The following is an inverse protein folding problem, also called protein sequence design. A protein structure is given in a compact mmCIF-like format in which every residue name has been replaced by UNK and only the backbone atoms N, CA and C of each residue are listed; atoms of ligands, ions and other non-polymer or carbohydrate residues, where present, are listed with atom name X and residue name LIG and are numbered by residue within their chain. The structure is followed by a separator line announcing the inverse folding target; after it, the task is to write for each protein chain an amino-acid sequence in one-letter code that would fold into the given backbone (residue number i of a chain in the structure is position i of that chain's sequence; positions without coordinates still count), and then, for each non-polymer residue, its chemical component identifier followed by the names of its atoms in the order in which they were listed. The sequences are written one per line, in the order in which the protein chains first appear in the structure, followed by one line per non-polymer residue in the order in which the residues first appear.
data_IF_972245077772
#
_entry.id   IF_972245077772
#
_cell.length_a   1.000
_cell.length_b   1.000
_cell.length_c   1.000
_cell.angle_alpha   90.00
_cell.angle_beta   90.00
_cell.angle_gamma   90.00
#
_symmetry.space_group_name_H-M   'P 1'
#
loop_
_entity.id
_entity.type
_entity.pdbx_description
1 polymer ?
#
# COMPACT_ATOMS: atom_id res chain seq x y z
N UNK A 1 -2.49 26.60 2.96
CA UNK A 1 -2.43 26.32 1.53
C UNK A 1 -0.35 26.34 2.16
N UNK A 2 -0.08 24.93 1.72
CA UNK A 2 1.34 24.26 1.97
C UNK A 2 1.94 23.44 1.03
N UNK A 3 1.79 23.17 -0.21
CA UNK A 3 2.32 22.33 -1.22
C UNK A 3 3.66 22.19 -0.67
N UNK A 4 4.43 22.74 -0.60
CA UNK A 4 5.87 23.10 -0.54
C UNK A 4 6.44 22.54 0.54
N UNK A 5 6.22 21.77 1.72
CA UNK A 5 6.19 20.97 2.72
C UNK A 5 6.92 19.38 2.36
N UNK A 6 6.12 18.98 1.40
CA UNK A 6 6.35 17.49 1.23
C UNK A 6 8.27 17.19 0.94
N UNK A 7 9.20 16.37 1.87
CA UNK A 7 10.31 16.12 1.53
C UNK A 7 10.44 15.43 0.16
N UNK A 8 9.56 14.87 -0.53
CA UNK A 8 9.39 14.43 -2.25
C UNK A 8 9.34 15.56 -3.08
N UNK A 9 8.63 16.44 -2.39
CA UNK A 9 8.87 17.94 -3.59
C UNK A 9 9.74 18.52 -3.26
N UNK A 10 10.31 18.66 -2.08
CA UNK A 10 11.25 19.74 -2.36
C UNK A 10 12.80 18.55 -2.92
N UNK A 11 12.97 17.30 -2.74
CA UNK A 11 14.16 16.52 -3.55
C UNK A 11 13.93 16.78 -5.46
N UNK A 12 12.23 16.38 -5.16
CA UNK A 12 12.10 16.39 -7.23
C UNK A 12 12.13 18.25 -7.68
N UNK A 13 12.46 18.97 -6.85
CA UNK A 13 12.48 20.41 -7.29
C UNK A 13 14.03 20.62 -7.16
N UNK A 14 14.60 20.39 -6.12
CA UNK A 14 16.08 20.41 -6.40
C UNK A 14 17.63 19.98 -6.49
N UNK A 15 16.34 18.71 -6.37
CA UNK A 15 17.79 17.58 -7.08
C UNK A 15 17.07 16.16 -7.79
N UNK A 16 16.80 16.78 -9.24
CA UNK A 16 15.93 15.45 -9.91
C UNK A 16 16.21 14.48 -10.43
N UNK A 17 17.85 14.35 -10.50
CA UNK A 17 18.44 13.21 -11.02
C UNK A 17 18.52 12.20 -10.14
N UNK A 18 18.61 12.65 -8.76
CA UNK A 18 18.72 11.83 -8.29
C UNK A 18 17.52 11.60 -7.07
N UNK A 19 16.43 12.05 -7.50
CA UNK A 19 15.30 12.07 -6.98
C UNK A 19 14.77 10.74 -8.34
N UNK A 20 15.32 10.66 -9.35
CA UNK A 20 14.66 9.87 -10.43
C UNK A 20 15.24 8.69 -10.17
N UNK A 21 16.47 8.20 -9.74
CA UNK A 21 17.19 6.91 -9.29
C UNK A 21 16.48 6.54 -7.97
N UNK A 22 16.69 7.65 -7.03
CA UNK A 22 16.48 6.73 -5.42
C UNK A 22 15.05 6.46 -5.60
N UNK A 23 14.02 7.37 -5.84
CA UNK A 23 12.65 7.30 -5.71
C UNK A 23 12.14 6.03 -6.69
N UNK A 24 12.76 6.04 -7.83
CA UNK A 24 11.90 4.66 -8.80
C UNK A 24 12.79 3.63 -8.43
N UNK A 25 13.81 4.02 -7.73
CA UNK A 25 14.28 2.59 -7.12
C UNK A 25 13.41 1.93 -5.44
N UNK A 26 12.75 3.07 -4.95
CA UNK A 26 12.18 3.48 -3.78
C UNK A 26 10.82 2.57 -4.33
N UNK A 27 10.44 3.41 -5.15
CA UNK A 27 8.50 2.43 -5.83
C UNK A 27 8.87 1.46 -6.24
N UNK A 28 9.57 0.68 -6.98
CA UNK A 28 9.97 -0.53 -7.42
C UNK A 28 9.93 -1.54 -6.36
N UNK A 29 10.83 -1.31 -5.01
CA UNK A 29 11.09 -2.08 -4.19
C UNK A 29 9.42 -2.37 -3.26
N UNK A 30 8.95 -1.01 -3.40
CA UNK A 30 7.97 -1.08 -2.31
C UNK A 30 6.74 -1.88 -3.19
N UNK A 31 6.64 -1.66 -4.38
CA UNK A 31 5.84 -2.82 -5.48
C UNK A 31 5.99 -3.97 -5.35
N UNK A 32 7.71 -4.60 -5.70
CA UNK A 32 7.95 -5.70 -5.29
C UNK A 32 7.76 -6.26 -3.83
N UNK A 33 7.53 -5.93 -3.17
CA UNK A 33 7.38 -6.57 -1.60
C UNK A 33 5.61 -6.71 -1.22
N UNK A 34 4.90 -5.63 -2.17
CA UNK A 34 3.42 -6.23 -2.54
C UNK A 34 3.08 -6.98 -3.41
N UNK A 35 3.80 -7.27 -4.44
CA UNK A 35 3.57 -8.12 -5.55
C UNK A 35 3.99 -9.58 -4.65
N UNK A 36 4.87 -9.90 -3.91
CA UNK A 36 5.21 -10.91 -3.10
C UNK A 36 4.72 -11.39 -2.12
N UNK A 37 3.89 -10.37 -1.21
CA UNK A 37 2.97 -10.99 -0.32
C UNK A 37 1.82 -11.18 -1.03
N UNK A 38 1.03 -10.66 -2.08
CA UNK A 38 0.14 -11.18 -3.13
C UNK A 38 0.32 -12.74 -3.67
N UNK A 39 1.45 -12.35 -4.50
CA UNK A 39 2.15 -14.28 -4.50
C UNK A 39 1.74 -15.29 -3.37
N UNK A 40 2.25 -14.85 -2.22
CA UNK A 40 2.57 -15.95 -1.09
C UNK A 40 1.26 -15.71 -0.54
N UNK A 41 0.31 -14.87 -0.89
CA UNK A 41 -0.98 -15.06 -0.11
C UNK A 41 -2.03 -15.87 -1.18
N UNK A 42 -2.09 -15.76 -2.46
CA UNK A 42 -2.40 -16.83 -3.33
C UNK A 42 -1.55 -18.48 -3.47
N UNK A 43 -0.68 -18.69 -3.05
CA UNK A 43 0.08 -19.84 -2.52
C UNK A 43 -0.76 -20.30 -1.48
N UNK A 44 -0.65 -19.37 -0.46
CA UNK A 44 -2.02 -19.84 0.73
C UNK A 44 -2.68 -20.10 0.78
N UNK A 45 -3.75 -19.91 -0.43
CA UNK A 45 -5.33 -19.59 -0.94
C UNK A 45 -5.81 -18.89 -0.38
N UNK A 46 -5.25 -17.52 0.52
CA UNK A 46 -6.39 -16.76 1.09
C UNK A 46 -6.04 -15.00 0.07
N UNK A 47 -5.49 -15.56 -1.40
CA UNK A 47 -6.07 -14.68 -2.38
C UNK A 47 -6.10 -15.02 -3.15
N UNK A 48 -7.11 -14.55 -4.34
CA UNK A 48 -7.60 -15.11 -5.45
C UNK A 48 -6.35 -15.42 -6.32
N UNK A 49 -6.87 -16.65 -7.36
CA UNK A 49 -5.62 -16.77 -8.15
C UNK A 49 -6.10 -16.01 -9.65
N UNK A 50 -7.14 -15.11 -9.75
CA UNK A 50 -7.90 -15.27 -11.37
C UNK A 50 -7.34 -13.28 -11.22
N UNK A 51 -6.34 -12.99 -10.13
CA UNK A 51 -6.42 -11.43 -10.35
C UNK A 51 -4.98 -10.95 -10.78
N UNK A 52 -4.61 -10.05 -11.57
CA UNK A 52 -3.51 -9.41 -11.49
C UNK A 52 -3.04 -8.85 -10.87
N UNK A 53 -1.81 -9.39 -10.37
CA UNK A 53 -0.87 -8.81 -9.39
C UNK A 53 -0.34 -7.47 -9.52
N UNK A 54 0.14 -7.00 -10.80
CA UNK A 54 0.76 -5.43 -11.07
C UNK A 54 -0.06 -4.89 -10.92
N UNK A 55 -1.28 -4.93 -11.26
CA UNK A 55 -2.70 -3.93 -11.38
C UNK A 55 -2.83 -3.71 -9.73
N UNK A 56 -3.00 -5.14 -9.12
CA UNK A 56 -3.36 -5.00 -7.77
C UNK A 56 -2.47 -4.19 -6.89
N UNK A 57 -1.20 -4.47 -6.77
CA UNK A 57 -0.18 -4.28 -6.15
C UNK A 57 0.28 -2.03 -6.89
N UNK A 58 -0.18 -2.03 -7.87
CA UNK A 58 -0.23 -0.72 -8.37
C UNK A 58 -1.62 0.22 -7.38
N UNK A 59 -2.82 -0.23 -7.46
CA UNK A 59 -3.72 -0.18 -6.68
C UNK A 59 -3.39 0.18 -5.06
N UNK A 60 -2.85 -0.73 -4.47
CA UNK A 60 -2.55 -0.88 -3.27
C UNK A 60 -1.25 0.29 -2.82
N UNK A 61 -0.12 0.42 -3.98
CA UNK A 61 1.08 1.11 -4.26
C UNK A 61 -0.07 2.91 -4.35
N UNK A 62 -0.88 2.84 -5.03
CA UNK A 62 -1.65 4.33 -5.40
C UNK A 62 -2.04 4.93 -4.05
N UNK A 63 -3.03 3.83 -3.86
CA UNK A 63 -3.71 4.82 -2.11
C UNK A 63 -2.71 4.92 -1.40
N UNK A 64 -2.12 3.95 -0.78
CA UNK A 64 -0.76 3.93 0.33
C UNK A 64 -0.43 5.42 0.52
N UNK A 65 0.61 6.39 -1.22
CA UNK A 65 0.51 6.81 -1.13
C UNK A 65 -0.18 8.33 -1.35
N UNK A 66 -1.50 8.21 -1.50
CA UNK A 66 -2.45 8.79 -1.12
C UNK A 66 -2.54 9.61 0.01
N UNK A 67 -2.38 8.40 0.71
CA UNK A 67 -2.38 8.92 2.00
C UNK A 67 -1.15 9.36 3.02
N UNK A 68 0.19 9.17 2.93
CA UNK A 68 1.34 8.91 3.02
C UNK A 68 1.59 10.48 2.56
N UNK A 69 0.71 11.58 1.30
CA UNK A 69 0.90 12.78 1.04
C UNK A 69 -0.36 13.77 1.79
N UNK A 70 -0.92 13.39 2.75
CA UNK A 70 -1.52 13.73 3.36
C UNK A 70 -1.00 14.50 4.52
N UNK A 71 -1.35 15.78 5.07
CA UNK A 71 -0.70 16.65 5.93
C UNK A 71 -1.96 16.15 7.25
N UNK A 72 -2.41 15.51 7.63
CA UNK A 72 -3.11 15.09 8.86
C UNK A 72 -2.06 14.40 9.96
N UNK A 73 -2.89 14.45 11.59
CA UNK A 73 -2.23 14.15 11.80
C UNK A 73 -2.26 12.04 11.96
N UNK A 74 -1.10 12.48 12.95
CA UNK A 74 -0.12 10.65 12.33
C UNK A 74 -1.41 9.60 12.89
N UNK A 75 -1.89 9.33 13.98
CA UNK A 75 -2.86 8.86 14.52
C UNK A 75 -4.41 8.69 13.48
N UNK A 76 -4.74 9.89 12.72
CA UNK A 76 -5.45 9.62 11.78
C UNK A 76 -4.57 8.65 10.36
N UNK A 77 -3.15 8.88 10.49
CA UNK A 77 -2.34 8.55 8.82
C UNK A 77 -2.70 6.84 9.35
N UNK A 78 -2.70 6.25 10.51
CA UNK A 78 -2.56 4.90 11.16
C UNK A 78 -3.65 4.16 10.95
N UNK A 79 -5.07 5.19 11.66
CA UNK A 79 -6.21 4.52 11.01
C UNK A 79 -6.48 4.65 9.64
N UNK A 80 -6.03 5.50 8.66
CA UNK A 80 -6.36 5.04 7.15
C UNK A 80 -5.32 4.24 6.87
N UNK A 81 -4.02 3.93 6.92
CA UNK A 81 -3.52 2.80 6.63
C UNK A 81 -4.40 1.08 6.98
N UNK A 82 -4.88 1.11 8.08
CA UNK A 82 -5.09 0.08 8.78
C UNK A 82 -6.57 -0.20 7.91
N UNK A 83 -7.78 0.48 7.74
CA UNK A 83 -8.11 1.36 6.71
C UNK A 83 -8.19 0.37 5.14
N UNK A 84 -7.40 0.91 5.04
CA UNK A 84 -6.66 0.75 3.40
C UNK A 84 -6.40 -0.72 3.30
N UNK A 85 -5.21 -1.45 4.13
CA UNK A 85 -5.06 -2.33 4.49
C UNK A 85 -6.33 -3.33 4.50
N UNK A 86 -7.50 -3.57 5.25
CA UNK A 86 -8.91 -3.82 5.25
C UNK A 86 -9.26 -3.93 3.63
N UNK A 87 -9.39 -3.08 3.19
CA UNK A 87 -9.82 -2.54 2.38
C UNK A 87 -9.43 -3.75 0.66
N UNK A 88 -8.10 -2.96 0.79
CA UNK A 88 -7.46 -3.90 -0.09
C UNK A 88 -7.56 -5.58 0.19
N UNK A 89 -7.31 -5.79 1.21
CA UNK A 89 -7.37 -7.38 1.49
C UNK A 89 -8.62 -8.01 1.02
N UNK A 90 -9.84 -7.37 1.32
CA UNK A 90 -10.99 -7.81 1.16
C UNK A 90 -11.61 -7.80 -0.05
N UNK A 91 -11.40 -6.45 -1.26
CA UNK A 91 -10.55 -6.78 -3.04
C UNK A 91 -10.38 -7.78 -3.55
N UNK A 92 -9.02 -8.54 -3.52
CA UNK A 92 -8.34 -9.04 -3.56
C UNK A 92 -8.27 -11.12 -3.20
N UNK A 93 -9.31 -11.03 -1.33
CA UNK A 93 -9.44 -12.24 -0.52
C UNK A 93 -10.10 -13.16 -1.27
N UNK A 94 -9.89 -14.56 -1.29
CA UNK A 94 -11.14 -15.60 -1.25
C UNK A 94 -11.98 -15.56 0.17
N UNK A 95 -12.71 -16.25 0.09
CA UNK A 95 -13.71 -16.41 0.91
C UNK A 95 -13.14 -17.19 2.63
N UNK A 96 -11.60 -17.96 2.37
CA UNK A 96 -10.97 -18.56 3.61
C UNK A 96 -10.30 -17.15 3.83
N UNK A 97 -9.84 -16.08 2.90
CA UNK A 97 -8.96 -14.91 3.25
C UNK A 97 -9.89 -13.97 4.28
N UNK A 98 -10.79 -13.74 3.90
CA UNK A 98 -12.09 -13.00 4.34
C UNK A 98 -12.18 -13.74 5.68
N UNK A 99 -12.49 -14.63 5.99
CA UNK A 99 -12.65 -15.50 7.42
C UNK A 99 -11.22 -15.64 8.11
N UNK A 100 -10.08 -15.55 7.72
CA UNK A 100 -8.89 -15.39 8.37
C UNK A 100 -8.82 -13.42 8.65
N UNK A 101 -8.64 -12.93 7.76
CA UNK A 101 -9.35 -11.20 8.53
C UNK A 101 -10.37 -10.95 8.86
N UNK A 102 -11.26 -11.59 9.63
CA UNK A 102 -12.06 -11.66 10.27
C UNK A 102 -12.10 -12.08 11.72
N UNK A 103 -11.07 -13.02 11.75
CA UNK A 103 -10.92 -14.03 13.02
C UNK A 103 -9.84 -13.09 13.45
N UNK A 104 -8.85 -12.23 12.85
CA UNK A 104 -7.80 -11.52 13.39
C UNK A 104 -8.47 -10.29 13.66
N UNK A 105 -9.03 -9.37 12.78
CA UNK A 105 -9.72 -8.26 13.42
C UNK A 105 -10.66 -8.26 14.84
N UNK A 106 -10.92 -9.88 14.73
CA UNK A 106 -11.94 -9.93 16.40
C UNK A 106 -10.78 -10.02 17.52
N UNK A 107 -9.80 -10.54 16.73
CA UNK A 107 -8.68 -10.51 18.25
C UNK A 107 -8.08 -9.14 18.93
N UNK A 108 -8.13 -8.35 18.10
CA UNK A 108 -7.47 -6.47 17.85
C UNK A 108 -8.75 -5.62 18.18
N UNK A 109 -10.24 -6.28 18.85
CA UNK A 109 -11.02 -4.94 18.74
C UNK A 109 -10.91 -4.90 20.52
#
# INVERSE_FOLDING_TARGET
KNVGNSSTYQLKKYYPKIYHNVVLSGIEKSKNAIKSNIEKGITEGIFRKDIDIDICADFYFSLSLSIHEKDIPQNEVLKQKKELLIYHTRAIATEKGIKELETELDKHK
#
